data_IF_214429111129
#
_entry.id   IF_214429111129
#
_cell.length_a   1.000
_cell.length_b   1.000
_cell.length_c   1.000
_cell.angle_alpha   90.00
_cell.angle_beta   90.00
_cell.angle_gamma   90.00
#
_symmetry.space_group_name_H-M   'P 1'
#
loop_
_entity.id
_entity.type
_entity.pdbx_description
1 polymer ?
#
# COMPACT_ATOMS: atom_id res chain seq x y z
N UNK A 1 8.14 33.03 -1.62
CA UNK A 1 8.50 31.68 -1.39
C UNK A 1 8.25 30.89 -2.11
N UNK A 2 7.36 30.85 -3.78
CA UNK A 2 6.97 29.71 -4.40
C UNK A 2 7.57 28.08 -3.86
N UNK A 3 6.67 27.48 -3.00
CA UNK A 3 6.34 26.13 -2.29
C UNK A 3 6.79 25.30 -3.49
N UNK A 4 8.18 24.47 -3.05
CA UNK A 4 8.63 23.49 -4.11
C UNK A 4 7.81 22.27 -4.39
N UNK A 5 7.03 22.21 -3.34
CA UNK A 5 5.52 21.20 -3.46
C UNK A 5 4.32 21.85 -3.18
N UNK A 6 3.16 22.04 -3.69
CA UNK A 6 1.66 22.09 -3.67
C UNK A 6 1.24 20.78 -3.09
N UNK A 7 0.99 21.73 -1.33
CA UNK A 7 0.20 20.66 -0.64
C UNK A 7 -1.24 20.19 -0.59
N UNK A 8 -1.58 19.69 -0.44
CA UNK A 8 -3.55 19.12 -0.50
C UNK A 8 -4.12 18.60 0.50
N UNK A 9 -4.81 18.66 1.60
CA UNK A 9 -4.50 18.07 2.71
C UNK A 9 -6.47 17.88 2.41
N UNK A 10 -6.57 16.45 2.37
CA UNK A 10 -7.75 15.88 1.91
C UNK A 10 -8.07 15.22 2.79
N UNK A 11 -7.31 15.01 4.08
CA UNK A 11 -8.26 13.95 5.19
C UNK A 11 -9.06 14.89 5.72
N UNK A 12 -10.29 14.39 5.58
CA UNK A 12 -11.27 14.88 6.27
C UNK A 12 -10.18 14.88 7.47
N UNK A 13 -10.41 15.88 8.70
CA UNK A 13 -10.01 15.82 9.78
C UNK A 13 -10.90 14.79 10.25
N UNK A 14 -10.59 13.60 10.25
CA UNK A 14 -11.07 12.77 11.06
C UNK A 14 -10.57 12.86 12.44
N UNK A 15 -12.06 13.10 12.87
CA UNK A 15 -11.98 13.11 14.81
C UNK A 15 -11.34 11.85 15.14
N UNK A 16 -10.78 11.96 16.15
CA UNK A 16 -9.56 11.24 16.21
C UNK A 16 -11.07 10.13 17.27
N UNK A 17 -11.61 10.24 17.33
CA UNK A 17 -12.86 9.14 17.31
C UNK A 17 -13.01 8.44 16.28
N UNK A 18 -12.90 8.84 15.12
CA UNK A 18 -13.61 7.91 13.59
C UNK A 18 -12.41 6.84 13.58
N UNK A 19 -11.13 6.96 14.22
CA UNK A 19 -10.43 5.84 13.97
C UNK A 19 -9.84 4.73 15.21
N UNK A 20 -10.72 5.51 16.15
CA UNK A 20 -10.53 4.52 17.30
C UNK A 20 -12.20 3.97 17.13
N UNK A 21 -12.85 4.39 16.72
CA UNK A 21 -14.25 3.59 16.46
C UNK A 21 -13.92 2.34 15.47
N UNK A 22 -13.42 2.56 14.36
CA UNK A 22 -12.83 1.34 13.30
C UNK A 22 -11.80 0.66 13.95
N UNK A 23 -10.99 0.87 14.91
CA UNK A 23 -9.91 0.17 15.63
C UNK A 23 -10.88 -1.16 16.19
N UNK A 24 -12.01 -0.34 17.35
CA UNK A 24 -12.68 -1.10 18.18
C UNK A 24 -13.47 -2.00 17.77
N UNK A 25 -14.15 -1.15 16.43
CA UNK A 25 -14.91 -2.54 15.68
C UNK A 25 -14.07 -3.96 15.47
N UNK A 26 -13.08 -3.25 15.09
CA UNK A 26 -12.08 -5.01 14.15
C UNK A 26 -11.53 -5.40 15.56
N UNK A 27 -11.21 -5.16 16.33
CA UNK A 27 -10.42 -5.70 17.83
C UNK A 27 -11.72 -6.18 18.73
N UNK A 28 -13.16 -6.27 18.09
CA UNK A 28 -14.42 -6.58 19.19
C UNK A 28 -15.17 -7.45 17.96
N UNK A 29 -14.60 -7.64 16.64
CA UNK A 29 -14.84 -8.41 15.58
C UNK A 29 -14.64 -9.93 16.22
N UNK A 30 -15.78 -10.69 14.95
CA UNK A 30 -14.96 -12.18 15.55
C UNK A 30 -15.16 -12.61 14.03
N UNK A 31 -13.84 -13.21 13.83
CA UNK A 31 -12.75 -13.27 14.24
C UNK A 31 -11.97 -11.84 14.24
N UNK A 32 -11.67 -11.50 15.29
CA UNK A 32 -10.46 -10.16 15.67
C UNK A 32 -9.81 -10.12 14.27
N UNK A 33 -9.79 -8.40 13.65
CA UNK A 33 -9.14 -7.95 12.71
C UNK A 33 -8.68 -6.71 12.96
N UNK A 34 -7.40 -6.22 12.44
CA UNK A 34 -7.30 -4.85 11.86
C UNK A 34 -7.53 -4.36 10.77
N UNK A 35 -7.38 -2.87 10.01
CA UNK A 35 -7.04 -2.50 8.92
C UNK A 35 -5.09 -2.20 8.96
N UNK A 36 -4.84 -2.84 7.50
CA UNK A 36 -3.47 -2.39 7.72
C UNK A 36 -2.66 -0.95 7.44
N UNK A 37 -3.94 -0.06 7.29
CA UNK A 37 -3.39 1.21 8.04
C UNK A 37 -3.08 1.81 9.31
N UNK A 38 -3.41 0.82 9.93
CA UNK A 38 -2.72 0.95 11.49
C UNK A 38 -1.47 0.78 11.76
N UNK A 39 -0.89 0.13 10.82
CA UNK A 39 0.89 -0.76 10.51
C UNK A 39 1.61 1.25 10.63
N UNK A 40 1.27 2.10 9.88
CA UNK A 40 2.22 2.79 9.37
C UNK A 40 1.53 4.60 10.13
N UNK A 41 2.48 4.40 11.74
CA UNK A 41 2.97 5.28 12.23
C UNK A 41 3.87 5.75 11.92
N UNK A 42 5.32 6.61 12.40
CA UNK A 42 6.69 6.84 11.97
C UNK A 42 7.53 6.20 12.13
N UNK A 43 7.39 5.16 13.21
CA UNK A 43 7.87 4.07 13.29
C UNK A 43 7.60 2.63 12.37
N UNK A 44 6.40 2.43 12.15
CA UNK A 44 6.18 1.32 11.48
C UNK A 44 6.41 2.04 9.97
N UNK A 45 6.22 2.92 9.07
CA UNK A 45 6.80 3.52 8.24
C UNK A 45 8.64 2.73 7.70
N UNK A 46 9.17 3.57 9.20
CA UNK A 46 10.51 2.95 9.58
C UNK A 46 11.10 1.32 9.16
N UNK A 47 10.28 0.56 9.80
CA UNK A 47 10.23 -1.03 9.70
C UNK A 47 9.85 -1.47 8.39
N UNK A 48 8.82 -0.89 7.74
CA UNK A 48 8.54 -1.08 6.51
C UNK A 48 10.10 -0.81 5.25
N UNK A 49 10.72 -0.04 5.71
CA UNK A 49 11.44 0.26 4.90
C UNK A 49 12.86 -0.52 5.01
N UNK A 50 12.82 -1.07 6.74
CA UNK A 50 13.53 -2.11 6.97
C UNK A 50 13.05 -3.20 6.13
N UNK A 51 11.84 -3.47 6.37
CA UNK A 51 11.62 -5.06 5.36
C UNK A 51 12.19 -4.80 4.20
N UNK A 52 11.67 -4.01 3.29
CA UNK A 52 12.42 -3.71 2.04
C UNK A 52 13.84 -4.21 2.19
N UNK A 53 14.93 -4.29 2.80
CA UNK A 53 16.20 -4.41 2.93
C UNK A 53 16.24 -5.26 3.31
N UNK A 54 15.18 -6.83 3.54
CA UNK A 54 15.72 -8.03 3.93
C UNK A 54 16.02 -8.85 2.91
N UNK A 55 16.71 -9.97 3.04
CA UNK A 55 16.79 -10.92 1.51
C UNK A 55 15.55 -11.65 1.04
N UNK A 56 14.95 -12.14 2.11
CA UNK A 56 13.59 -13.00 2.07
C UNK A 56 12.37 -11.67 1.48
N UNK A 57 12.23 -10.35 1.80
CA UNK A 57 11.28 -9.81 1.43
C UNK A 57 11.83 -9.28 -0.40
N UNK A 58 11.30 -10.54 -0.86
CA UNK A 58 11.74 -10.51 -2.76
C UNK A 58 10.53 -8.89 -3.33
N UNK A 59 9.95 -9.10 -2.63
CA UNK A 59 8.93 -8.20 -3.89
C UNK A 59 9.26 -6.71 -4.08
N UNK A 60 9.92 -5.73 -3.22
CA UNK A 60 10.47 -4.38 -3.49
C UNK A 60 11.48 -4.75 -4.46
N UNK A 61 12.60 -5.51 -4.38
CA UNK A 61 13.84 -5.23 -5.15
C UNK A 61 13.27 -6.14 -6.57
N UNK A 62 12.20 -6.83 -6.73
CA UNK A 62 11.82 -7.37 -7.96
C UNK A 62 10.95 -6.81 -8.71
N UNK A 63 10.01 -5.84 -8.27
CA UNK A 63 9.14 -5.12 -8.79
C UNK A 63 9.86 -3.89 -9.22
N UNK A 64 10.75 -3.65 -8.04
CA UNK A 64 12.11 -2.10 -8.63
C UNK A 64 13.01 -2.89 -10.10
N UNK A 65 13.39 -4.04 -10.07
CA UNK A 65 14.39 -4.88 -10.97
C UNK A 65 13.37 -5.00 -12.43
N UNK A 66 11.82 -5.11 -12.37
CA UNK A 66 10.86 -5.33 -13.11
C UNK A 66 11.18 -3.63 -14.27
N UNK A 67 10.93 -2.46 -13.50
CA UNK A 67 10.36 -1.16 -13.20
C UNK A 67 11.75 -0.74 -13.77
N UNK A 68 13.12 -1.20 -13.66
CA UNK A 68 14.48 -0.25 -14.23
C UNK A 68 14.03 -0.97 -15.83
N UNK A 69 14.09 -2.08 -15.36
CA UNK A 69 14.02 -3.14 -17.17
C UNK A 69 13.04 -2.66 -18.14
N UNK A 70 11.65 -2.48 -17.44
CA UNK A 70 10.84 -1.88 -18.63
C UNK A 70 10.61 -0.28 -18.62
N UNK A 71 11.02 0.87 -18.32
CA UNK A 71 11.00 1.85 -18.04
C UNK A 71 10.82 2.36 -19.52
N UNK A 72 11.57 2.10 -20.23
CA UNK A 72 11.37 2.92 -21.69
C UNK A 72 9.95 1.98 -22.43
N UNK A 73 9.68 1.25 -22.35
CA UNK A 73 8.31 0.14 -22.77
C UNK A 73 7.32 0.96 -22.05
N UNK A 74 7.13 1.16 -20.92
CA UNK A 74 6.56 1.81 -19.84
C UNK A 74 5.94 3.49 -20.42
N UNK A 75 7.28 4.10 -20.56
CA UNK A 75 6.96 5.44 -21.25
C UNK A 75 6.57 5.65 -22.77
N UNK A 76 7.11 4.14 -23.55
CA UNK A 76 6.23 4.18 -25.03
C UNK A 76 4.60 4.26 -24.47
N UNK A 77 3.89 3.07 -23.79
CA UNK A 77 2.90 2.52 -23.54
C UNK A 77 1.80 3.81 -22.67
N UNK A 78 2.47 4.06 -21.44
CA UNK A 78 1.95 5.65 -20.99
C UNK A 78 1.59 6.52 -21.93
N UNK A 79 2.70 6.88 -22.92
CA UNK A 79 2.95 8.40 -23.42
C UNK A 79 3.66 9.13 -22.61
N UNK A 80 4.25 10.71 -23.34
CA UNK A 80 4.74 11.92 -22.59
C UNK A 80 3.95 12.68 -21.96
N UNK A 81 3.95 13.34 -20.66
CA UNK A 81 3.17 14.73 -20.83
C UNK A 81 1.98 14.08 -19.51
N UNK A 82 2.20 13.05 -19.34
CA UNK A 82 1.03 12.13 -18.43
C UNK A 82 1.04 12.94 -16.71
N UNK A 83 0.04 13.28 -16.24
CA UNK A 83 -0.10 13.32 -14.75
C UNK A 83 0.29 11.83 -14.16
N UNK A 84 1.39 11.73 -13.58
CA UNK A 84 1.34 10.63 -12.70
C UNK A 84 0.90 10.94 -11.55
N UNK A 85 0.18 9.86 -10.91
CA UNK A 85 -0.34 9.96 -9.58
C UNK A 85 -0.16 8.54 -8.65
N UNK A 86 0.86 8.87 -8.01
CA UNK A 86 1.38 7.77 -7.07
C UNK A 86 0.42 7.29 -6.07
N UNK A 87 -0.28 6.18 -5.72
CA UNK A 87 -1.30 6.00 -4.22
C UNK A 87 -0.16 4.95 -3.35
N UNK A 88 -0.17 5.61 -2.21
CA UNK A 88 0.73 4.77 -1.21
C UNK A 88 2.50 5.31 -1.28
N UNK A 89 2.34 7.03 -1.66
CA UNK A 89 3.60 7.49 -2.47
C UNK A 89 4.97 7.03 -1.53
N UNK A 90 5.04 7.32 -0.15
CA UNK A 90 6.16 6.17 0.71
C UNK A 90 6.82 7.49 0.48
N UNK A 91 8.15 6.82 0.38
CA UNK A 91 9.14 7.51 0.53
C UNK A 91 9.56 7.58 -1.24
N UNK A 92 8.67 7.82 -2.27
CA UNK A 92 8.52 8.10 -3.93
C UNK A 92 9.72 7.46 -4.31
N UNK A 93 10.39 6.31 -3.73
CA UNK A 93 11.83 5.51 -4.32
C UNK A 93 11.33 5.08 -5.53
N UNK A 94 10.38 4.20 -6.12
CA UNK A 94 10.03 3.83 -7.47
C UNK A 94 9.43 4.34 -8.44
N UNK A 95 8.65 5.70 -8.11
CA UNK A 95 8.17 6.34 -8.96
C UNK A 95 9.70 7.32 -9.86
N UNK A 96 10.93 6.95 -8.96
CA UNK A 96 12.27 7.35 -9.40
C UNK A 96 12.76 6.59 -10.66
N UNK A 97 12.39 5.33 -10.87
CA UNK A 97 12.49 4.59 -12.02
C UNK A 97 11.97 5.10 -13.37
N UNK A 98 11.19 5.64 -13.54
CA UNK A 98 9.96 6.01 -14.20
C UNK A 98 10.18 7.73 -14.81
N UNK A 99 10.64 8.44 -13.72
CA UNK A 99 10.95 9.71 -14.28
C UNK A 99 11.47 10.00 -14.89
N UNK A 100 12.49 9.56 -15.25
CA UNK A 100 13.74 9.81 -16.83
C UNK A 100 12.99 9.34 -17.84
N UNK A 101 12.54 8.59 -18.54
CA UNK A 101 11.99 7.61 -19.29
C UNK A 101 10.67 8.28 -19.37
N UNK A 102 9.67 8.48 -18.48
CA UNK A 102 8.40 8.95 -18.78
C UNK A 102 8.08 10.71 -18.99
N UNK A 103 9.21 11.19 -18.55
CA UNK A 103 8.88 12.41 -18.13
C UNK A 103 7.88 13.54 -18.35
N UNK A 104 7.03 12.89 -17.43
CA UNK A 104 5.62 13.04 -16.60
C UNK A 104 5.68 14.82 -16.52
N UNK A 105 4.09 15.39 -16.87
CA UNK A 105 4.14 16.91 -16.52
C UNK A 105 4.20 17.42 -15.08
N UNK A 106 3.47 15.90 -14.75
CA UNK A 106 3.21 16.38 -13.33
C UNK A 106 3.17 14.80 -12.15
N UNK A 107 3.68 15.21 -11.13
CA UNK A 107 3.68 13.91 -9.98
C UNK A 107 2.62 14.49 -9.07
N UNK A 108 1.78 13.42 -8.35
CA UNK A 108 1.26 13.74 -7.05
C UNK A 108 1.38 12.63 -6.38
N UNK A 109 2.12 12.65 -5.22
CA UNK A 109 2.19 11.57 -4.29
C UNK A 109 0.84 12.15 -3.21
N UNK A 110 -0.25 10.54 -3.45
CA UNK A 110 -0.91 10.23 -2.25
C UNK A 110 -0.62 9.57 -1.45
N UNK A 111 -0.28 9.79 0.08
CA UNK A 111 -0.43 9.27 1.30
C UNK A 111 -1.08 9.57 2.32
N UNK A 112 -1.17 8.76 3.48
CA UNK A 112 -2.01 9.19 4.78
C UNK A 112 -0.57 9.52 5.65
N UNK A 113 0.18 9.17 5.30
CA UNK A 113 1.45 9.42 6.56
C UNK A 113 1.87 11.27 6.20
N UNK A 114 1.32 12.80 6.33
CA UNK A 114 1.85 13.63 5.98
C UNK A 114 2.73 14.33 5.93
N UNK A 115 3.26 14.14 7.39
CA UNK A 115 4.96 14.69 7.28
C UNK A 115 5.86 13.52 6.77
N UNK A 116 5.56 12.11 6.14
CA UNK A 116 6.65 11.62 5.34
C UNK A 116 6.60 11.77 4.35
N UNK A 117 4.79 11.86 3.69
CA UNK A 117 4.85 12.56 2.56
C UNK A 117 5.56 13.75 1.84
N UNK A 118 5.75 14.48 3.18
CA UNK A 118 5.86 15.98 2.90
C UNK A 118 7.55 16.14 2.56
N UNK A 119 8.35 15.33 3.46
CA UNK A 119 9.63 14.97 3.23
C UNK A 119 10.18 14.85 2.25
N UNK A 120 9.01 13.11 1.49
CA UNK A 120 9.72 12.67 0.03
C UNK A 120 9.44 13.28 -0.98
N UNK A 121 8.32 14.17 -0.68
CA UNK A 121 8.09 14.74 -1.94
C UNK A 121 8.67 16.10 -2.39
N UNK A 122 9.61 16.67 -0.95
CA UNK A 122 10.23 17.70 -1.33
C UNK A 122 11.62 17.48 -1.73
N UNK A 123 11.95 16.67 -1.59
CA UNK A 123 13.59 15.46 -1.69
C UNK A 123 13.29 15.66 -3.11
N UNK A 124 12.00 15.06 -3.81
CA UNK A 124 11.70 14.61 -5.00
C UNK A 124 11.83 15.74 -6.03
N UNK A 125 11.05 17.03 -5.75
CA UNK A 125 11.00 18.34 -5.84
C UNK A 125 12.72 18.93 -6.13
N UNK A 126 13.60 19.06 -5.39
CA UNK A 126 14.62 19.08 -5.95
C UNK A 126 15.40 17.99 -6.61
N UNK A 127 15.44 17.20 -6.50
CA UNK A 127 16.35 15.66 -7.44
C UNK A 127 15.30 16.32 -8.93
N UNK A 128 14.40 16.98 -9.02
CA UNK A 128 13.57 16.74 -10.10
C UNK A 128 12.92 18.24 -10.63
N UNK A 129 14.04 18.75 -10.63
CA UNK A 129 13.62 20.49 -10.69
C UNK A 129 12.11 20.91 -11.85
N UNK A 130 13.04 20.06 -13.36
CA UNK A 130 11.79 20.04 -14.38
C UNK A 130 10.14 19.93 -14.07
N UNK A 131 9.90 18.82 -13.00
CA UNK A 131 9.19 18.03 -12.82
C UNK A 131 8.21 19.13 -11.62
N UNK A 132 7.06 19.34 -11.99
CA UNK A 132 6.16 19.75 -11.20
C UNK A 132 5.29 19.48 -9.94
N UNK A 133 5.54 19.32 -8.60
CA UNK A 133 5.17 18.47 -7.62
C UNK A 133 4.00 18.85 -6.62
N UNK A 134 3.30 17.55 -6.61
CA UNK A 134 2.20 17.99 -5.89
C UNK A 134 2.07 16.54 -4.71
N UNK A 135 1.60 17.11 -3.61
CA UNK A 135 1.45 15.84 -2.54
C UNK A 135 0.04 15.86 -1.24
N UNK A 136 -1.02 14.98 -1.77
CA UNK A 136 -2.01 15.29 -0.87
C UNK A 136 -1.94 14.21 -0.11
N UNK A 137 -2.54 14.38 1.56
CA UNK A 137 -2.39 13.93 2.52
C UNK A 137 -3.77 13.21 2.62
N UNK A 138 -4.14 12.19 2.30
CA UNK A 138 -5.09 11.40 1.90
C UNK A 138 -5.11 9.96 2.45
N UNK A 139 -6.09 9.21 2.35
CA UNK A 139 -6.98 7.76 2.97
C UNK A 139 -7.35 7.22 1.28
N UNK A 140 -6.32 6.92 0.68
CA UNK A 140 -6.64 5.98 -0.94
C UNK A 140 -7.98 5.19 -1.05
N UNK A 141 -8.18 4.38 0.31
CA UNK A 141 -8.82 3.53 0.41
C UNK A 141 -10.63 3.98 0.28
N UNK A 142 -10.71 5.22 0.58
CA UNK A 142 -11.99 5.88 0.74
C UNK A 142 -12.16 6.79 -0.38
N UNK A 143 -13.62 7.32 -0.66
CA UNK A 143 -13.56 8.24 -1.98
C UNK A 143 -12.73 9.80 -1.96
N UNK A 144 -12.03 9.69 -2.77
CA UNK A 144 -11.09 11.18 -2.98
C UNK A 144 -11.14 11.55 -4.15
N UNK A 145 -10.95 13.23 -4.45
CA UNK A 145 -10.94 13.57 -5.91
C UNK A 145 -9.61 13.82 -6.04
N UNK A 146 -9.30 14.28 -7.61
CA UNK A 146 -8.15 14.73 -7.73
C UNK A 146 -7.88 16.00 -7.39
N UNK A 147 -6.66 16.97 -7.25
CA UNK A 147 -6.87 18.26 -6.50
C UNK A 147 -6.82 19.18 -8.01
N UNK A 148 -7.71 19.81 -8.27
CA UNK A 148 -7.99 20.97 -9.09
C UNK A 148 -6.49 21.74 -9.98
N UNK A 149 -5.94 21.56 -11.38
CA UNK A 149 -5.09 22.22 -11.34
C UNK A 149 -3.67 21.68 -11.54
N UNK A 150 -4.13 19.75 -11.78
CA UNK A 150 -2.95 19.37 -12.35
C UNK A 150 -2.26 19.29 -13.58
N UNK A 151 -1.00 19.66 -13.51
CA UNK A 151 -0.59 20.01 -15.18
C UNK A 151 -0.41 18.47 -16.24
N UNK A 152 -1.06 18.09 -17.24
CA UNK A 152 -0.59 17.24 -18.03
C UNK A 152 -1.83 17.06 -18.76
N UNK A 153 -2.19 15.92 -19.52
CA UNK A 153 -3.30 15.46 -20.54
C UNK A 153 -3.96 14.27 -20.68
N UNK A 154 -3.25 13.17 -19.58
CA UNK A 154 -3.79 12.09 -19.40
C UNK A 154 -3.57 11.49 -18.18
N UNK A 155 -3.71 11.74 -16.94
CA UNK A 155 -3.99 11.36 -16.01
C UNK A 155 -3.22 9.55 -15.58
N UNK A 156 -2.29 9.46 -15.09
CA UNK A 156 -2.28 7.56 -14.78
C UNK A 156 -1.83 7.25 -13.72
N UNK A 157 -3.03 6.93 -12.95
CA UNK A 157 -2.65 6.24 -11.34
C UNK A 157 -1.63 5.26 -11.62
N UNK A 158 -0.37 5.61 -10.40
CA UNK A 158 0.45 3.95 -10.06
C UNK A 158 0.32 3.97 -9.28
N UNK A 159 0.31 2.71 -8.46
CA UNK A 159 -0.08 1.88 -7.35
C UNK A 159 0.81 0.81 -6.91
N UNK A 160 1.75 1.09 -6.99
CA UNK A 160 2.62 -0.02 -6.25
C UNK A 160 2.94 -0.86 -5.18
N UNK A 161 3.68 -2.15 -5.00
CA UNK A 161 4.46 -2.44 -3.95
C UNK A 161 3.77 -3.72 -3.53
N UNK A 162 2.08 -4.39 -4.59
CA UNK A 162 1.31 -5.15 -4.75
C UNK A 162 0.13 -4.87 -3.37
N UNK A 163 0.18 -3.09 -3.32
CA UNK A 163 -0.73 -3.01 -1.90
C UNK A 163 -1.95 -2.98 -2.57
N UNK A 164 -2.70 -3.47 -3.71
CA UNK A 164 -3.91 -3.87 -3.58
C UNK A 164 -4.37 -5.76 -3.06
N UNK A 165 -3.47 -5.89 -2.96
CA UNK A 165 -3.20 -7.64 -2.18
C UNK A 165 -3.54 -7.13 -0.80
N UNK A 166 -3.85 -6.31 -0.10
CA UNK A 166 -4.18 -5.93 1.22
C UNK A 166 -5.46 -5.90 1.53
N UNK A 167 -6.15 -5.41 0.17
CA UNK A 167 -7.64 -5.79 -0.19
C UNK A 167 -8.60 -7.12 -0.32
N UNK A 168 -9.50 -7.37 0.17
CA UNK A 168 -10.14 -8.52 -0.38
C UNK A 168 -10.30 -8.32 -1.74
N UNK A 169 -10.43 -9.35 -2.28
CA UNK A 169 -11.00 -9.50 -3.61
C UNK A 169 -12.38 -8.52 -3.98
N UNK A 170 -13.20 -8.23 -3.48
CA UNK A 170 -14.69 -7.54 -3.21
C UNK A 170 -14.05 -5.98 -3.19
N UNK A 171 -13.33 -6.04 -1.92
CA UNK A 171 -12.49 -4.58 -2.01
C UNK A 171 -11.88 -4.27 -3.01
N UNK A 172 -10.79 -4.73 -3.36
CA UNK A 172 -9.79 -4.66 -4.59
C UNK A 172 -10.46 -4.29 -6.17
N UNK A 173 -11.77 -5.02 -6.08
CA UNK A 173 -13.05 -4.77 -7.22
C UNK A 173 -13.66 -3.25 -7.01
N UNK A 174 -13.62 -2.85 -5.77
CA UNK A 174 -14.65 -1.73 -5.39
C UNK A 174 -13.16 -0.45 -5.26
N UNK A 175 -12.22 -1.26 -5.07
CA UNK A 175 -11.01 0.20 -4.96
C UNK A 175 -10.70 0.41 -6.62
N UNK A 176 -10.91 -0.55 -8.03
CA UNK A 176 -10.28 -0.39 -9.07
C UNK A 176 -11.60 0.52 -9.62
N UNK A 177 -13.15 -0.06 -9.33
CA UNK A 177 -13.93 0.65 -10.01
C UNK A 177 -13.98 2.10 -9.66
N UNK A 178 -13.81 2.64 -7.93
CA UNK A 178 -13.79 4.20 -7.51
C UNK A 178 -12.63 4.54 -8.46
N UNK A 179 -11.38 4.22 -8.40
CA UNK A 179 -10.32 4.60 -9.43
C UNK A 179 -10.70 4.94 -11.14
N UNK A 180 -11.54 3.81 -10.92
CA UNK A 180 -11.84 4.42 -12.33
C UNK A 180 -12.76 5.04 -13.07
N UNK A 181 -14.12 5.10 -11.74
CA UNK A 181 -14.44 6.66 -11.63
C UNK A 181 -13.79 7.83 -12.00
N UNK A 182 -12.35 7.87 -11.22
CA UNK A 182 -11.77 9.31 -10.98
C UNK A 182 -10.86 9.52 -12.07
N UNK A 183 -10.44 8.49 -12.79
CA UNK A 183 -9.63 8.60 -14.16
C UNK A 183 -10.50 8.65 -15.65
N UNK A 184 -10.29 9.84 -16.35
CA UNK A 184 -11.24 9.75 -17.55
C UNK A 184 -10.93 8.67 -18.52
N UNK A 185 -11.71 8.65 -19.46
CA UNK A 185 -11.54 7.63 -20.46
C UNK A 185 -10.17 7.56 -20.97
N UNK A 186 -9.37 6.97 -21.35
CA UNK A 186 -8.37 6.66 -21.65
C UNK A 186 -7.43 6.74 -20.13
N UNK A 187 -7.50 7.46 -19.34
CA UNK A 187 -6.65 7.08 -18.03
C UNK A 187 -5.90 5.79 -17.88
N UNK A 188 -4.83 6.19 -17.28
CA UNK A 188 -4.07 4.79 -17.13
C UNK A 188 -4.18 4.44 -15.81
N UNK A 189 -3.61 2.97 -15.46
CA UNK A 189 -3.41 2.66 -14.05
C UNK A 189 -2.39 1.45 -14.14
N UNK A 190 -1.55 1.92 -14.10
CA UNK A 190 -0.14 1.03 -13.87
C UNK A 190 0.17 0.55 -12.03
N UNK A 191 -0.06 -0.74 -12.01
CA UNK A 191 -0.47 -1.82 -11.03
C UNK A 191 0.73 -2.50 -11.10
N UNK A 192 1.40 -2.85 -9.24
CA UNK A 192 2.19 -3.53 -9.29
C UNK A 192 1.29 -5.26 -8.69
N UNK A 193 1.87 -6.27 -8.68
CA UNK A 193 1.02 -7.35 -8.00
C UNK A 193 1.64 -8.55 -8.02
N UNK A 194 1.82 -8.86 -6.64
CA UNK A 194 2.20 -9.83 -6.52
C UNK A 194 1.97 -11.20 -6.88
N UNK A 195 2.90 -12.10 -7.18
CA UNK A 195 2.04 -13.74 -7.99
C UNK A 195 2.50 -14.30 -7.06
N UNK A 196 0.91 -15.53 -7.40
CA UNK A 196 1.39 -16.94 -6.78
C UNK A 196 2.11 -17.53 -6.98
N UNK A 197 2.63 -18.35 -6.24
CA UNK A 197 4.23 -18.61 -6.29
C UNK A 197 4.59 -19.96 -5.09
N UNK A 198 5.64 -20.43 -5.19
CA UNK A 198 5.87 -21.38 -4.15
C UNK A 198 5.98 -20.44 -2.23
N UNK A 199 5.17 -21.37 -1.99
CA UNK A 199 4.89 -21.34 -0.29
C UNK A 199 5.95 -20.85 0.54
N UNK A 200 7.32 -21.59 0.40
CA UNK A 200 8.49 -21.17 0.86
C UNK A 200 8.72 -19.91 0.68
N UNK A 201 8.77 -19.44 -0.31
CA UNK A 201 9.48 -18.25 -1.05
C UNK A 201 8.57 -17.11 -0.07
N UNK A 202 7.07 -17.11 -0.05
CA UNK A 202 6.01 -16.20 0.52
C UNK A 202 5.67 -16.51 2.07
N UNK A 203 6.00 -17.83 2.39
CA UNK A 203 6.46 -17.50 4.27
C UNK A 203 7.70 -17.25 4.60
N UNK A 204 8.74 -17.29 3.93
CA UNK A 204 10.15 -16.39 4.05
C UNK A 204 9.82 -15.16 4.20
N UNK A 205 9.49 -14.23 3.07
CA UNK A 205 9.22 -13.07 3.17
C UNK A 205 8.69 -12.09 4.06
N UNK A 206 7.52 -12.81 5.02
CA UNK A 206 6.77 -12.43 5.89
C UNK A 206 7.14 -13.13 7.44
N UNK A 207 8.79 -13.77 7.42
CA UNK A 207 9.14 -14.44 8.66
C UNK A 207 11.07 -14.15 8.22
N UNK A 208 11.29 -13.20 7.66
CA UNK A 208 12.45 -12.83 7.67
C UNK A 208 13.27 -12.82 9.39
N UNK A 209 14.48 -14.26 8.74
CA UNK A 209 15.45 -14.15 9.77
C UNK A 209 16.34 -12.98 11.00
N UNK A 210 16.03 -11.53 10.48
CA UNK A 210 15.95 -10.69 11.58
C UNK A 210 15.40 -10.43 12.20
N UNK A 211 14.05 -10.57 11.93
CA UNK A 211 12.91 -10.22 12.56
C UNK A 211 11.76 -8.94 12.39
N UNK A 212 12.40 -8.63 11.42
CA UNK A 212 12.32 -7.20 10.95
C UNK A 212 10.59 -7.20 10.73
N UNK A 213 10.09 -8.19 10.07
CA UNK A 213 8.47 -7.88 10.04
C UNK A 213 7.57 -8.41 11.35
N UNK A 214 8.29 -8.93 12.37
CA UNK A 214 7.90 -9.28 13.43
C UNK A 214 7.97 -8.02 14.25
N UNK A 215 8.83 -7.53 14.29
CA UNK A 215 9.09 -6.03 15.00
C UNK A 215 7.88 -5.18 14.42
N UNK A 216 7.75 -4.87 13.16
CA UNK A 216 6.69 -4.43 12.46
C UNK A 216 5.64 -4.42 12.87
N UNK A 217 4.72 -5.93 12.70
CA UNK A 217 3.73 -6.26 13.03
C UNK A 217 3.62 -5.98 14.64
N UNK A 218 4.31 -6.34 15.46
CA UNK A 218 4.05 -5.65 17.06
C UNK A 218 3.83 -4.59 17.62
N UNK A 219 4.66 -3.54 16.47
CA UNK A 219 4.71 -1.81 16.37
C UNK A 219 3.13 -1.64 16.69
N UNK A 220 1.82 -2.31 15.81
CA UNK A 220 0.78 -1.82 15.98
C UNK A 220 0.16 -1.79 17.19
N UNK A 221 1.09 -2.93 18.69
CA UNK A 221 0.80 -2.80 20.14
C UNK A 221 1.01 -1.65 20.38
N UNK A 222 2.24 -1.12 19.66
CA UNK A 222 2.84 0.14 20.66
C UNK A 222 2.29 1.84 20.04
N UNK A 223 1.64 1.25 19.11
CA UNK A 223 0.83 2.93 17.90
C UNK A 223 -0.30 2.79 19.09
N UNK A 224 -1.08 1.37 18.99
CA UNK A 224 -2.09 1.49 20.17
C UNK A 224 -1.88 2.06 21.54
N UNK A 225 -0.65 1.83 22.21
CA UNK A 225 -0.38 2.75 23.96
C UNK A 225 -0.29 3.85 23.41
N UNK A 226 0.60 4.55 22.59
CA UNK A 226 1.01 5.75 21.90
C UNK A 226 0.05 6.79 21.90
N UNK A 227 -1.13 6.29 20.52
CA UNK A 227 -2.04 6.71 20.14
C UNK A 227 -3.55 6.49 20.59
N UNK A 228 -3.58 5.45 20.80
CA UNK A 228 -5.07 5.21 21.79
C UNK A 228 -5.14 5.19 23.08
N UNK A 229 -4.50 5.54 23.86
CA UNK A 229 -3.94 5.53 25.38
C UNK A 229 -4.48 3.94 25.60
N UNK A 230 -3.97 2.99 25.11
CA UNK A 230 -4.33 1.63 25.23
C UNK A 230 -3.59 0.96 26.38
N UNK A 231 -3.88 0.28 26.85
CA UNK A 231 -3.51 -0.75 27.75
C UNK A 231 -3.29 -2.37 27.26
N UNK A 232 -1.68 -2.50 26.89
CA UNK A 232 -1.53 -3.83 26.42
C UNK A 232 0.22 -3.78 26.57
N UNK A 233 0.23 -4.86 26.59
CA UNK A 233 1.88 -5.60 26.60
C UNK A 233 2.19 -6.43 25.65
N UNK A 234 3.03 -5.59 24.98
CA UNK A 234 3.53 -6.23 23.64
C UNK A 234 3.68 -7.50 23.87
N UNK A 235 4.54 -7.68 24.94
CA UNK A 235 5.29 -8.86 25.11
C UNK A 235 4.44 -10.17 25.04
N UNK A 236 2.92 -10.16 25.28
CA UNK A 236 2.15 -10.62 25.67
C UNK A 236 1.41 -11.47 24.42
N UNK A 237 1.74 -10.73 23.25
CA UNK A 237 1.85 -11.40 21.48
C UNK A 237 3.15 -11.64 20.99
N UNK A 238 2.84 -12.44 19.89
CA UNK A 238 3.72 -12.70 19.19
C UNK A 238 3.39 -12.66 17.51
N UNK A 239 4.50 -12.67 16.62
CA UNK A 239 3.66 -12.65 15.36
C UNK A 239 3.82 -14.16 14.81
N UNK A 240 2.96 -14.45 14.06
CA UNK A 240 2.98 -15.34 13.37
C UNK A 240 2.33 -15.06 11.90
N UNK A 241 3.23 -15.22 10.73
CA UNK A 241 2.68 -15.01 9.23
C UNK A 241 2.76 -16.11 8.53
N UNK A 242 2.13 -17.01 7.64
CA UNK A 242 1.41 -17.86 6.36
C UNK A 242 1.18 -17.66 5.60
N UNK A 243 1.15 -18.14 4.80
CA UNK A 243 0.17 -18.45 3.19
C UNK A 243 -0.67 -19.22 3.56
N UNK A 244 -1.94 -18.81 3.43
CA UNK A 244 -3.17 -19.35 3.31
C UNK A 244 -3.67 -19.91 1.76
N UNK A 245 -3.32 -21.03 1.48
CA UNK A 245 -3.20 -21.36 0.17
C UNK A 245 -4.57 -21.67 -0.22
N UNK A 246 -5.61 -21.75 0.13
CA UNK A 246 -7.08 -21.83 -0.12
C UNK A 246 -7.74 -20.11 -0.20
N UNK A 247 -7.21 -19.40 0.70
CA UNK A 247 -7.35 -17.98 0.16
C UNK A 247 -6.86 -16.90 -1.23
N UNK A 248 -5.46 -17.75 -1.31
CA UNK A 248 -4.13 -17.47 -1.85
C UNK A 248 -3.59 -15.98 -1.55
N UNK A 249 -3.47 -16.10 0.13
CA UNK A 249 -3.05 -14.61 0.61
C UNK A 249 -2.03 -15.47 1.65
N UNK A 250 -1.12 -14.15 1.91
CA UNK A 250 -0.61 -14.40 3.38
C UNK A 250 -1.57 -13.44 4.11
N UNK A 251 -1.38 -14.25 5.30
CA UNK A 251 -1.99 -14.03 6.70
C UNK A 251 -1.17 -13.53 7.46
N UNK A 252 -1.03 -12.01 7.96
CA UNK A 252 -0.09 -11.57 9.13
C UNK A 252 -1.37 -11.70 10.61
N UNK A 253 -0.59 -11.89 11.73
CA UNK A 253 -1.53 -12.01 12.59
C UNK A 253 -0.62 -11.67 14.25
N UNK A 254 -1.17 -11.09 15.11
CA UNK A 254 -0.70 -11.13 16.34
C UNK A 254 -1.63 -12.41 17.47
N UNK A 255 -0.65 -13.07 17.92
CA UNK A 255 -0.98 -14.02 18.92
C UNK A 255 -0.96 -14.24 20.54
N UNK A 256 -2.16 -14.15 20.99
CA UNK A 256 -2.07 -13.44 22.45
C UNK A 256 -1.12 -15.21 23.03
N UNK A 257 -0.04 -14.84 24.02
CA UNK A 257 0.28 -16.30 24.38
C UNK A 257 0.01 -16.79 26.31
N UNK A 258 -1.56 -16.06 26.27
CA UNK A 258 -1.56 -16.37 27.82
C UNK A 258 -3.41 -15.87 27.67
N UNK A 259 -4.64 -15.92 28.14
CA UNK A 259 -5.69 -15.10 28.64
C UNK A 259 -5.54 -13.67 28.53
N UNK A 260 -5.93 -12.94 28.58
CA UNK A 260 -5.40 -11.43 28.82
C UNK A 260 -6.60 -10.85 28.37
N UNK A 261 -6.63 -9.52 28.93
CA UNK A 261 -7.38 -8.19 27.91
C UNK A 261 -6.58 -7.42 28.39
N UNK A 262 -6.87 -6.68 27.29
CA UNK A 262 -6.05 -5.08 26.83
C UNK A 262 -7.23 -4.11 26.61
N UNK A 263 -6.63 -3.06 27.42
CA UNK A 263 -7.97 -1.78 27.13
C UNK A 263 -7.68 -0.81 26.12
N UNK A 264 -8.58 -0.09 25.22
CA UNK A 264 -8.64 0.34 24.12
C UNK A 264 -9.51 1.69 24.11
N UNK A 265 -9.33 2.96 24.32
CA UNK A 265 -9.82 3.93 24.64
C UNK A 265 -11.24 3.45 25.40
N UNK A 266 -10.77 3.06 26.79
CA UNK A 266 -11.73 2.28 28.21
C UNK A 266 -12.58 1.10 27.32
N UNK A 267 -12.65 0.83 26.25
CA UNK A 267 -13.16 -0.28 26.22
C UNK A 267 -12.00 -1.93 26.66
N UNK A 268 -13.12 -2.61 27.35
CA UNK A 268 -12.10 -4.01 27.79
C UNK A 268 -12.02 -5.35 26.30
N UNK A 269 -10.92 -5.49 25.46
CA UNK A 269 -10.73 -6.25 24.60
C UNK A 269 -10.11 -7.45 25.15
N UNK A 270 -11.25 -8.94 25.12
CA UNK A 270 -9.81 -10.26 26.08
C UNK A 270 -9.43 -10.96 24.55
N UNK A 271 -8.68 -11.65 25.14
CA UNK A 271 -7.69 -12.22 24.57
C UNK A 271 -7.75 -14.20 24.82
N UNK A 272 -8.12 -15.33 24.68
CA UNK A 272 -7.96 -16.75 24.92
C UNK A 272 -6.38 -17.15 24.75
N UNK A 273 -5.63 -17.56 25.84
CA UNK A 273 -4.43 -18.35 24.82
C UNK A 273 -4.79 -18.32 23.52
N UNK A 274 -3.73 -18.37 22.69
CA UNK A 274 -3.46 -18.78 21.62
C UNK A 274 -5.09 -17.73 20.08
N UNK A 275 -5.55 -17.31 21.25
CA UNK A 275 -6.26 -16.44 20.15
C UNK A 275 -5.58 -15.36 19.44
N UNK A 276 -6.35 -14.99 18.26
CA UNK A 276 -5.38 -14.17 17.52
C UNK A 276 -6.00 -12.93 16.62
N UNK A 277 -5.35 -11.50 16.31
CA UNK A 277 -5.75 -10.67 15.91
C UNK A 277 -5.20 -10.35 14.37
N UNK A 278 -5.93 -10.48 13.17
CA UNK A 278 -6.03 -10.51 11.82
C UNK A 278 -5.20 -9.15 11.59
N UNK A 279 -4.15 -8.97 11.07
CA UNK A 279 -3.28 -7.94 10.97
C UNK A 279 -3.24 -7.32 9.91
N UNK A 280 -2.86 -8.28 8.90
CA UNK A 280 -3.28 -8.11 7.64
C UNK A 280 -2.92 -9.41 6.52
N UNK A 281 -3.68 -8.56 5.48
CA UNK A 281 -3.49 -9.75 4.10
C UNK A 281 -3.09 -9.08 3.13
N UNK A 282 -2.09 -10.36 2.59
CA UNK A 282 -1.87 -9.76 1.24
C UNK A 282 -2.21 -10.88 0.25
N UNK A 283 -3.17 -10.21 -0.55
CA UNK A 283 -3.03 -11.82 -1.93
C UNK A 283 -2.58 -11.96 -2.95
N UNK A 284 -2.16 -13.09 -3.47
CA UNK A 284 -1.23 -13.39 -4.73
C UNK A 284 -2.23 -13.54 -5.45
N UNK A 285 -2.10 -13.08 -6.87
CA UNK A 285 -2.55 -13.20 -7.87
C UNK A 285 -2.22 -13.89 -9.39
N UNK A 286 -2.81 -14.79 -9.65
CA UNK A 286 -2.40 -14.81 -11.15
C UNK A 286 -2.47 -13.40 -12.34
N UNK A 287 -1.74 -13.60 -13.15
CA UNK A 287 -2.13 -12.76 -14.07
C UNK A 287 -3.43 -12.49 -15.38
N UNK A 288 -3.77 -13.86 -15.44
CA UNK A 288 -5.24 -13.47 -15.71
C UNK A 288 -6.32 -13.01 -14.34
N UNK A 289 -6.08 -14.03 -13.29
CA UNK A 289 -7.07 -13.20 -12.29
C UNK A 289 -7.19 -12.34 -11.87
N UNK A 290 -5.83 -11.43 -12.03
CA UNK A 290 -5.70 -10.45 -11.68
C UNK A 290 -6.65 -8.85 -13.20
N UNK A 291 -5.89 -9.62 -14.72
CA UNK A 291 -6.77 -9.02 -15.71
C UNK A 291 -8.44 -8.96 -15.60
N UNK A 292 -8.79 -10.62 -15.40
CA UNK A 292 -10.29 -10.59 -14.93
C UNK A 292 -11.00 -9.94 -13.69
N UNK A 293 -10.47 -9.36 -12.72
CA UNK A 293 -10.51 -8.48 -11.90
C UNK A 293 -10.79 -7.41 -12.61
N UNK A 294 -9.72 -6.64 -12.97
CA UNK A 294 -10.02 -5.22 -13.91
C UNK A 294 -10.66 -4.94 -14.55
N UNK A 295 -10.99 -5.84 -15.16
CA UNK A 295 -11.92 -6.27 -16.53
C UNK A 295 -12.97 -5.64 -15.92
N UNK A 296 -13.52 -6.46 -14.59
CA UNK A 296 -14.97 -6.06 -13.84
C UNK A 296 -15.07 -5.03 -13.45
N UNK A 297 -14.16 -4.47 -13.49
CA UNK A 297 -13.95 -2.98 -12.51
C UNK A 297 -13.72 -1.70 -13.35
N UNK A 298 -13.57 -2.23 -15.14
CA UNK A 298 -13.58 -0.87 -16.24
C UNK A 298 -12.76 -0.63 -16.26
N UNK A 299 -11.51 -1.49 -16.40
CA UNK A 299 -10.29 -1.62 -16.70
C UNK A 299 -9.82 -2.54 -18.07
N UNK A 300 -9.13 -1.97 -19.40
CA UNK A 300 -8.78 -2.78 -19.89
C UNK A 300 -7.38 -3.14 -20.41
N UNK A 301 -6.75 -4.59 -19.80
CA UNK A 301 -5.10 -4.63 -19.97
C UNK A 301 -4.65 -4.46 -21.42
N UNK A 302 -3.69 -3.34 -21.18
CA UNK A 302 -2.82 -2.75 -22.58
C UNK A 302 -1.32 -3.92 -22.88
N UNK A 303 -0.80 -3.79 -21.47
CA UNK A 303 0.58 -4.56 -21.06
C UNK A 303 0.71 -4.67 -20.02
N UNK A 304 1.77 -5.98 -19.77
CA UNK A 304 2.32 -5.92 -18.58
C UNK A 304 3.97 -6.95 -18.98
N UNK A 305 4.98 -6.56 -17.56
CA UNK A 305 5.62 -7.16 -17.43
C UNK A 305 6.38 -7.59 -16.21
N UNK A 306 6.58 -8.62 -16.27
CA UNK A 306 7.39 -9.70 -15.17
C UNK A 306 8.93 -9.89 -15.05
N UNK A 307 9.18 -10.05 -13.91
CA UNK A 307 10.50 -10.62 -13.68
C UNK A 307 10.80 -12.29 -14.41
N UNK A 308 12.07 -12.71 -14.27
CA UNK A 308 12.59 -13.55 -15.52
C UNK A 308 11.72 -15.07 -14.41
N UNK A 309 11.29 -15.30 -12.95
CA UNK A 309 10.75 -15.98 -12.73
C UNK A 309 9.65 -16.31 -12.26
N UNK A 310 8.96 -14.78 -12.72
CA UNK A 310 7.53 -14.82 -12.53
C UNK A 310 7.49 -14.69 -11.34
N UNK A 311 7.85 -13.93 -10.49
CA UNK A 311 7.90 -13.52 -9.10
C UNK A 311 6.63 -12.50 -8.67
N UNK A 312 6.94 -11.61 -9.50
CA UNK A 312 5.68 -10.48 -9.31
C UNK A 312 5.43 -10.05 -10.96
N UNK A 313 4.59 -8.88 -11.29
CA UNK A 313 4.09 -8.47 -12.56
C UNK A 313 3.49 -6.71 -12.35
N UNK A 314 3.92 -6.08 -13.22
CA UNK A 314 3.72 -4.72 -13.30
C UNK A 314 2.58 -4.84 -14.29
N UNK A 315 1.05 -4.71 -14.05
CA UNK A 315 0.29 -3.97 -15.33
C UNK A 315 0.23 -3.04 -15.47
N UNK A 316 -0.45 -2.87 -17.29
CA UNK A 316 -1.05 -1.37 -17.58
C UNK A 316 -1.99 -1.65 -17.97
N UNK A 317 -2.99 -0.70 -17.13
CA UNK A 317 -4.75 -1.24 -17.55
C UNK A 317 -4.90 0.29 -18.34
N UNK A 318 -6.06 0.16 -19.15
CA UNK A 318 -6.46 1.72 -19.59
C UNK A 318 -7.75 1.69 -19.24
N UNK A 319 -8.31 2.68 -18.77
CA UNK A 319 -10.11 3.17 -18.50
C UNK A 319 -11.05 2.84 -19.54
N UNK A 320 -11.68 1.50 -19.83
CA UNK A 320 -12.86 1.80 -21.05
C UNK A 320 -13.65 2.67 -20.71
N UNK A 321 -14.52 3.00 -21.30
CA UNK A 321 -15.70 4.19 -21.12
C UNK A 321 -16.66 3.35 -20.10
#
# INVERSE_FOLDING_TARGET
>A
MDSLVRFHDQHPQEEAGSLCEELLEGLTATPKCTSPKFFYDRRGSELFDAICEQPEYYPTRTEQAILRAAAADIAEVVGRDATLIELGSGASRKVRLLLEAMHPACYLGVDISRDFLLESTRRLAVDYPWLEVHAACADFTRPMAWPEGLAGERPVAFFPGSSIGNFTPEEAEGFLKGLARLLPAGGGLLVGVDLIKDRAILDAAYNDAAGVTAAFNLNLLQRLRHEFEAEVEPQGFRHRAFYNESASRIEMHLVSLYDQAIRVAGERVEFDAGESLHTESSYKYSIAGFRELAGRAGFEPRAHWTDRDSLFCIHYLERVV
#
